data_IF_902850126013
#
_entry.id   IF_902850126013
#
_cell.length_a   1.000
_cell.length_b   1.000
_cell.length_c   1.000
_cell.angle_alpha   90.00
_cell.angle_beta   90.00
_cell.angle_gamma   90.00
#
_symmetry.space_group_name_H-M   'P 1'
#
loop_
_entity.id
_entity.type
_entity.pdbx_description
1 polymer ?
#
# COMPACT_ATOMS: atom_id res chain seq x y z
N UNK A 1 -71.45 0.96 4.49
CA UNK A 1 -69.78 1.16 4.92
C UNK A 1 -69.49 -0.17 4.47
N UNK A 2 -68.32 0.03 3.20
CA UNK A 2 -67.68 -0.98 2.47
C UNK A 2 -65.93 -1.31 3.74
N UNK A 3 -65.46 -2.41 4.32
CA UNK A 3 -64.07 -2.36 4.65
C UNK A 3 -63.23 -2.26 4.00
N UNK A 4 -61.81 -1.28 4.46
CA UNK A 4 -60.97 -1.66 3.72
C UNK A 4 -59.52 -2.37 4.52
N UNK A 5 -58.60 -2.34 4.06
CA UNK A 5 -57.68 -2.65 5.12
C UNK A 5 -56.67 -1.90 6.22
N UNK A 6 -56.39 -2.41 7.13
CA UNK A 6 -55.73 -1.38 8.28
C UNK A 6 -54.05 -1.22 8.11
N UNK A 7 -53.82 -2.01 7.28
CA UNK A 7 -52.39 -1.85 7.69
C UNK A 7 -51.43 -2.59 6.03
N UNK A 8 -50.37 -2.28 5.21
CA UNK A 8 -49.91 -2.97 4.57
C UNK A 8 -48.35 -2.51 4.20
N UNK A 9 -47.51 -3.57 4.25
CA UNK A 9 -46.19 -3.39 4.04
C UNK A 9 -45.60 -4.14 2.54
N UNK A 10 -46.38 -4.86 2.17
CA UNK A 10 -46.05 -5.34 1.07
C UNK A 10 -45.06 -4.58 -0.57
N UNK A 11 -45.29 -3.31 -0.31
CA UNK A 11 -44.14 -2.78 -1.53
C UNK A 11 -43.38 -1.87 -0.61
N UNK A 12 -42.89 -1.97 0.67
CA UNK A 12 -41.73 -1.01 1.25
C UNK A 12 -40.19 -1.86 0.92
N UNK A 13 -40.32 -2.83 1.23
CA UNK A 13 -39.06 -3.64 0.79
C UNK A 13 -38.76 -3.66 -0.67
N UNK A 14 -39.15 -3.38 -1.68
CA UNK A 14 -38.72 -3.32 -2.93
C UNK A 14 -38.83 -1.74 -3.26
N UNK A 15 -39.68 -1.01 -2.60
CA UNK A 15 -38.70 0.72 -2.36
C UNK A 15 -37.59 0.66 -1.98
N UNK A 16 -37.09 0.23 -1.08
CA UNK A 16 -36.23 0.32 -0.29
C UNK A 16 -34.58 -0.44 -0.94
N UNK A 17 -35.12 -0.92 -1.77
CA UNK A 17 -34.16 -1.82 -2.43
C UNK A 17 -34.11 -1.51 -4.28
N UNK A 18 -34.46 -0.46 -4.51
CA UNK A 18 -34.43 0.58 -5.95
C UNK A 18 -33.56 1.25 -5.73
N UNK A 19 -33.01 1.95 -4.91
CA UNK A 19 -31.66 2.31 -4.63
C UNK A 19 -30.51 1.67 -3.86
N UNK A 20 -30.87 0.44 -3.53
CA UNK A 20 -30.38 -0.20 -2.45
C UNK A 20 -30.08 0.45 -1.28
N UNK A 21 -30.18 -0.72 0.17
CA UNK A 21 -30.01 -0.22 1.51
C UNK A 21 -28.15 -0.25 1.77
N UNK A 22 -27.97 1.43 1.09
CA UNK A 22 -26.37 1.60 1.84
C UNK A 22 -26.10 1.53 3.00
N UNK A 23 -25.03 0.76 3.58
CA UNK A 23 -24.02 0.50 4.82
C UNK A 23 -23.72 2.30 4.72
N UNK A 24 -23.52 2.57 5.79
CA UNK A 24 -22.57 4.08 6.11
C UNK A 24 -21.32 3.75 5.82
N UNK A 25 -20.54 4.77 5.29
CA UNK A 25 -19.22 4.37 4.98
C UNK A 25 -18.26 4.22 6.43
N UNK A 26 -17.27 3.49 6.17
CA UNK A 26 -16.63 3.20 7.26
C UNK A 26 -15.48 4.48 7.07
N UNK A 27 -15.24 5.40 8.23
CA UNK A 27 -14.42 6.84 8.79
C UNK A 27 -12.86 5.89 9.23
N UNK A 28 -11.95 6.25 8.78
CA UNK A 28 -10.87 6.05 9.47
C UNK A 28 -10.82 6.36 10.95
N UNK A 29 -11.24 7.46 11.07
CA UNK A 29 -11.27 7.64 12.51
C UNK A 29 -12.69 8.32 12.69
N UNK A 30 -12.96 7.67 13.76
CA UNK A 30 -14.02 7.88 14.69
C UNK A 30 -14.09 9.08 15.48
N UNK A 31 -15.51 9.21 15.46
CA UNK A 31 -15.99 10.70 16.58
C UNK A 31 -15.35 9.82 17.92
N UNK A 32 -15.01 10.67 18.89
CA UNK A 32 -14.74 10.46 20.30
C UNK A 32 -16.08 10.83 21.35
N UNK A 33 -17.20 10.72 20.65
CA UNK A 33 -18.63 11.61 21.35
C UNK A 33 -18.55 10.28 22.52
N UNK A 34 -19.02 10.25 23.49
CA UNK A 34 -19.52 9.31 24.68
C UNK A 34 -18.45 8.62 25.34
N UNK A 35 -16.91 8.97 25.20
CA UNK A 35 -15.96 8.50 25.80
C UNK A 35 -15.69 9.50 27.00
N UNK A 36 -14.97 8.88 28.00
CA UNK A 36 -14.89 9.39 29.29
C UNK A 36 -14.31 10.53 29.43
N UNK A 37 -15.27 11.64 30.01
CA UNK A 37 -14.15 12.88 30.19
C UNK A 37 -13.29 12.88 31.04
N UNK A 38 -13.42 12.26 31.93
CA UNK A 38 -11.53 12.02 32.75
C UNK A 38 -10.77 11.96 31.50
N UNK A 39 -10.59 10.68 30.83
CA UNK A 39 -9.66 10.82 29.60
C UNK A 39 -9.71 11.96 28.61
N UNK A 40 -10.77 12.08 28.06
CA UNK A 40 -10.87 13.40 27.03
C UNK A 40 -10.10 14.77 27.57
N UNK A 41 -10.33 15.45 28.97
CA UNK A 41 -9.29 15.89 29.33
C UNK A 41 -7.92 15.81 29.40
N UNK A 42 -7.42 14.29 29.87
CA UNK A 42 -5.93 14.31 29.51
C UNK A 42 -5.44 14.23 28.70
N UNK A 43 -6.04 13.31 27.50
CA UNK A 43 -5.73 13.42 26.27
C UNK A 43 -5.78 14.81 25.27
N UNK A 44 -6.55 15.82 26.20
CA UNK A 44 -6.38 17.26 24.89
C UNK A 44 -5.39 18.03 25.75
N UNK A 45 -5.01 17.71 27.08
CA UNK A 45 -3.81 18.36 28.05
C UNK A 45 -2.41 18.12 26.90
N UNK A 46 -2.17 16.27 26.68
CA UNK A 46 -0.88 16.00 25.97
C UNK A 46 -1.03 16.48 24.74
N UNK A 47 -1.86 16.83 23.97
CA UNK A 47 -2.05 17.13 22.77
C UNK A 47 -1.63 18.79 22.74
N UNK A 48 -2.23 19.53 23.80
CA UNK A 48 -2.27 21.06 23.80
C UNK A 48 -0.67 21.43 24.04
N UNK A 49 0.25 20.25 25.16
CA UNK A 49 1.51 20.48 25.65
C UNK A 49 2.63 19.71 24.84
N UNK A 50 3.14 20.28 23.48
CA UNK A 50 4.24 19.87 23.03
C UNK A 50 5.22 20.03 23.88
N UNK A 51 6.12 19.91 24.71
CA UNK A 51 7.21 19.73 25.18
C UNK A 51 7.92 18.84 24.04
N UNK A 52 9.47 18.77 24.21
CA UNK A 52 10.67 18.30 23.63
C UNK A 52 10.47 17.62 22.00
N UNK A 53 9.75 18.48 21.30
CA UNK A 53 9.10 18.82 19.97
C UNK A 53 10.72 18.72 19.24
N UNK A 54 11.78 19.46 19.74
CA UNK A 54 13.08 19.64 19.02
C UNK A 54 13.48 18.65 19.45
N UNK A 55 13.58 17.75 20.21
CA UNK A 55 14.32 16.91 20.62
C UNK A 55 14.06 15.41 19.56
N UNK A 56 13.00 15.33 19.71
CA UNK A 56 12.45 14.44 18.92
C UNK A 56 12.68 14.56 17.64
N UNK A 57 12.40 16.13 17.14
CA UNK A 57 13.30 15.96 15.48
C UNK A 57 14.52 16.00 15.38
N UNK A 58 15.58 16.20 16.40
CA UNK A 58 16.43 16.46 16.24
C UNK A 58 16.94 14.30 16.37
N UNK A 59 16.49 13.85 17.29
CA UNK A 59 16.33 12.41 17.38
C UNK A 59 16.01 11.57 15.66
N UNK A 60 14.98 12.08 15.30
CA UNK A 60 14.34 12.07 13.90
C UNK A 60 15.39 11.88 13.09
N UNK A 61 16.27 13.53 12.92
CA UNK A 61 17.27 13.87 12.14
C UNK A 61 18.49 12.72 11.99
N UNK A 62 18.67 12.18 13.29
CA UNK A 62 20.08 11.27 13.92
C UNK A 62 19.60 9.66 12.93
N UNK A 63 18.26 9.22 13.33
CA UNK A 63 17.74 8.19 12.98
C UNK A 63 17.60 8.18 11.43
N UNK A 64 17.49 9.10 10.08
CA UNK A 64 17.54 9.21 8.91
C UNK A 64 18.33 9.34 8.60
N UNK A 65 19.62 9.96 9.13
CA UNK A 65 20.86 9.74 9.01
C UNK A 65 21.38 8.34 8.57
N UNK A 66 21.64 7.75 10.05
CA UNK A 66 21.76 6.10 9.95
C UNK A 66 20.90 5.10 8.99
N UNK A 67 19.90 5.68 9.08
CA UNK A 67 19.05 5.19 7.65
C UNK A 67 19.66 5.08 6.47
N UNK A 68 19.96 6.35 5.64
CA UNK A 68 20.77 6.86 4.94
C UNK A 68 22.18 6.13 4.73
N UNK A 69 22.92 6.04 5.66
CA UNK A 69 24.56 5.37 5.90
C UNK A 69 24.02 3.84 5.43
N UNK A 70 23.21 2.90 6.23
CA UNK A 70 23.15 2.04 5.97
C UNK A 70 22.22 1.54 4.62
N UNK A 71 21.32 2.39 3.69
CA UNK A 71 21.05 2.40 2.44
C UNK A 71 22.01 2.10 1.66
N UNK A 72 22.84 3.54 1.68
CA UNK A 72 24.29 3.60 0.84
C UNK A 72 25.05 2.38 1.45
N UNK A 73 25.10 2.02 2.44
CA UNK A 73 25.81 0.37 2.49
C UNK A 73 25.56 -0.77 1.95
N UNK A 74 24.75 -0.78 2.07
CA UNK A 74 23.54 -1.85 0.88
C UNK A 74 23.74 -1.92 -0.33
N UNK A 75 23.44 -0.95 -0.94
CA UNK A 75 23.72 -0.48 -2.10
C UNK A 75 24.79 -0.43 -2.88
N UNK A 76 26.17 -0.52 -2.16
CA UNK A 76 27.30 -0.71 -2.30
C UNK A 76 27.33 -1.92 -2.42
N UNK A 77 27.95 -2.48 -3.84
CA UNK A 77 27.48 -4.05 -4.14
C UNK A 77 29.36 -4.01 -3.29
N UNK A 78 28.98 -5.30 -2.65
CA UNK A 78 30.56 -6.20 -1.96
C UNK A 78 30.99 -7.00 -3.13
N UNK A 79 32.38 -5.93 -3.30
CA UNK A 79 33.24 -6.86 -4.74
C UNK A 79 33.11 -8.06 -4.38
N UNK A 80 32.08 -9.08 -4.53
CA UNK A 80 32.73 -10.35 -5.17
C UNK A 80 33.66 -10.44 -6.17
N UNK A 81 35.02 -10.82 -5.54
CA UNK A 81 36.03 -10.62 -6.56
C UNK A 81 35.26 -11.95 -7.64
N UNK A 82 35.53 -11.63 -8.65
CA UNK A 82 35.48 -13.05 -10.05
C UNK A 82 36.22 -13.80 -9.53
N UNK A 83 36.07 -14.91 -8.82
CA UNK A 83 36.60 -16.60 -9.32
C UNK A 83 36.06 -17.28 -10.52
N UNK A 84 37.24 -16.84 -11.48
CA UNK A 84 37.15 -17.47 -12.63
C UNK A 84 36.88 -19.11 -12.69
N UNK A 85 35.69 -19.56 -12.92
CA UNK A 85 35.04 -20.82 -13.21
C UNK A 85 34.54 -20.89 -14.41
N UNK A 86 35.30 -20.65 -15.43
CA UNK A 86 35.57 -21.64 -16.85
C UNK A 86 34.97 -22.20 -17.09
N UNK A 87 33.48 -22.53 -17.03
CA UNK A 87 32.95 -23.48 -17.26
C UNK A 87 33.01 -24.01 -19.26
N UNK A 88 33.33 -24.92 -19.40
CA UNK A 88 33.52 -25.91 -20.52
C UNK A 88 32.53 -25.36 -21.70
N UNK A 89 32.65 -24.99 -23.05
CA UNK A 89 31.55 -24.70 -23.73
C UNK A 89 30.85 -26.04 -23.90
N UNK A 90 29.59 -26.86 -23.84
CA UNK A 90 28.74 -27.36 -23.83
C UNK A 90 27.67 -27.12 -24.32
N UNK A 91 27.00 -26.72 -25.93
CA UNK A 91 25.94 -27.27 -26.56
C UNK A 91 24.62 -25.83 -26.33
N UNK A 92 24.73 -24.89 -27.11
CA UNK A 92 23.56 -24.16 -27.73
C UNK A 92 22.26 -25.02 -27.81
N UNK A 93 21.31 -25.96 -26.67
CA UNK A 93 20.39 -26.00 -26.76
C UNK A 93 19.14 -24.87 -27.35
N UNK A 94 18.94 -24.64 -28.25
CA UNK A 94 17.71 -23.14 -28.41
C UNK A 94 16.79 -23.86 -28.04
N UNK A 95 15.74 -23.50 -26.89
CA UNK A 95 14.73 -23.75 -26.52
C UNK A 95 14.04 -22.31 -27.05
N UNK A 96 12.90 -22.83 -27.34
CA UNK A 96 11.94 -21.51 -28.13
C UNK A 96 11.57 -20.25 -26.89
N UNK A 97 11.65 -19.30 -27.06
CA UNK A 97 11.44 -18.29 -26.08
C UNK A 97 9.58 -18.45 -26.37
N UNK A 98 8.73 -18.52 -25.70
CA UNK A 98 7.35 -18.23 -25.56
C UNK A 98 7.74 -16.92 -24.79
N UNK A 99 6.83 -15.89 -25.87
CA UNK A 99 6.29 -14.52 -25.25
C UNK A 99 5.98 -14.39 -23.89
N UNK A 100 6.61 -13.48 -22.80
CA UNK A 100 5.66 -13.00 -21.87
C UNK A 100 5.27 -12.01 -22.14
N UNK A 101 4.44 -11.30 -21.43
CA UNK A 101 3.41 -10.15 -21.80
C UNK A 101 3.07 -8.90 -21.67
N UNK A 102 5.22 -8.67 -21.21
CA UNK A 102 5.20 -7.61 -20.18
C UNK A 102 6.53 -7.08 -20.96
N UNK A 103 7.26 -6.85 -21.83
CA UNK A 103 8.02 -6.33 -22.60
C UNK A 103 8.20 -6.34 -24.02
N UNK A 104 7.39 -5.14 -24.73
CA UNK A 104 7.53 -4.70 -25.63
C UNK A 104 8.80 -4.12 -26.28
N UNK A 105 9.86 -4.75 -26.51
CA UNK A 105 11.10 -4.36 -27.24
C UNK A 105 11.55 -6.12 -27.82
N UNK A 106 11.56 -5.74 -28.80
CA UNK A 106 11.85 -6.71 -30.07
C UNK A 106 13.66 -6.35 -30.54
N UNK A 107 14.26 -6.59 -30.15
CA UNK A 107 15.50 -6.19 -30.74
C UNK A 107 16.17 -7.12 -31.84
N UNK A 108 15.75 -6.98 -32.78
CA UNK A 108 15.92 -7.51 -33.89
C UNK A 108 17.38 -6.92 -34.66
N UNK A 109 18.56 -6.53 -34.84
CA UNK A 109 19.48 -6.31 -35.10
C UNK A 109 19.28 -6.51 -36.72
N UNK A 110 19.27 -5.62 -37.80
CA UNK A 110 19.72 -5.86 -39.00
C UNK A 110 20.92 -5.39 -39.05
N UNK A 111 21.76 -6.76 -39.27
CA UNK A 111 23.50 -6.88 -39.78
C UNK A 111 23.50 -7.52 -41.67
N UNK A 112 22.96 -6.91 -42.56
CA UNK A 112 23.59 -7.92 -43.49
C UNK A 112 24.80 -7.36 -44.02
N UNK A 113 25.65 -8.50 -43.96
CA UNK A 113 27.06 -8.34 -44.43
C UNK A 113 27.04 -9.39 -45.89
N UNK A 114 27.27 -8.47 -47.10
CA UNK A 114 28.07 -8.94 -48.37
C UNK A 114 27.24 -7.80 -49.27
#
# INVERSE_FOLDING_TARGET
MSKSKNHIAQNQSPKWHRNGIKKLPPQRYGPLKGADPKFLRNMCFAEKHKKGLKEMQANNTNVMKAHAKATKALVKPKEVKPKDQRVPAASLTTLPCLPTPSSRVCSCLHSQGL
#
